data_IF_724142057925
#
_entry.id   IF_724142057925
#
_cell.length_a   1.000
_cell.length_b   1.000
_cell.length_c   1.000
_cell.angle_alpha   90.00
_cell.angle_beta   90.00
_cell.angle_gamma   90.00
#
_symmetry.space_group_name_H-M   'P 1'
#
loop_
_entity.id
_entity.type
_entity.pdbx_description
1 polymer ?
#
# COMPACT_ATOMS: atom_id res chain seq x y z
N UNK A 1 56.52 -3.15 -40.20
CA UNK A 1 56.35 -4.03 -38.79
C UNK A 1 54.90 -3.93 -37.91
N UNK A 2 54.28 -4.71 -38.58
CA UNK A 2 52.63 -4.80 -38.09
C UNK A 2 52.93 -5.83 -37.06
N UNK A 3 52.36 -4.75 -35.45
CA UNK A 3 52.22 -6.11 -34.09
C UNK A 3 50.88 -6.06 -34.26
N UNK A 4 50.41 -7.19 -34.04
CA UNK A 4 49.46 -7.71 -33.68
C UNK A 4 48.87 -7.44 -32.14
N UNK A 5 47.75 -7.05 -31.82
CA UNK A 5 47.14 -7.22 -30.65
C UNK A 5 46.44 -8.32 -30.26
N UNK A 6 46.63 -9.31 -29.42
CA UNK A 6 46.19 -10.13 -29.37
C UNK A 6 45.11 -9.90 -28.82
N UNK A 7 43.40 -10.30 -28.98
CA UNK A 7 43.05 -10.49 -27.34
C UNK A 7 42.34 -11.44 -26.97
N UNK A 8 42.87 -11.56 -25.84
CA UNK A 8 42.87 -12.67 -24.77
C UNK A 8 41.43 -12.15 -24.16
N UNK A 9 40.51 -12.52 -24.55
CA UNK A 9 39.29 -13.01 -24.05
C UNK A 9 39.75 -14.49 -23.50
N UNK A 10 40.07 -13.55 -22.11
CA UNK A 10 39.96 -14.58 -20.74
C UNK A 10 37.86 -15.26 -20.80
N UNK A 11 38.14 -16.21 -21.72
CA UNK A 11 36.86 -17.51 -21.46
C UNK A 11 36.58 -17.42 -19.90
N UNK A 12 36.27 -16.54 -19.14
CA UNK A 12 35.63 -16.89 -17.53
C UNK A 12 34.78 -17.65 -18.02
N UNK A 13 34.62 -19.05 -18.13
CA UNK A 13 33.08 -19.75 -18.25
C UNK A 13 32.82 -20.07 -16.07
N UNK A 14 32.29 -18.69 -16.29
CA UNK A 14 31.45 -18.46 -15.49
C UNK A 14 30.75 -20.12 -14.93
N UNK A 15 31.20 -20.80 -13.79
CA UNK A 15 30.50 -21.62 -13.43
C UNK A 15 28.97 -21.69 -12.65
N UNK A 16 28.00 -22.22 -14.28
CA UNK A 16 27.06 -21.87 -13.59
C UNK A 16 26.35 -22.32 -11.98
N UNK A 17 26.59 -21.54 -11.12
CA UNK A 17 25.85 -21.59 -9.71
C UNK A 17 24.88 -22.81 -9.72
N UNK A 18 24.77 -24.10 -9.69
CA UNK A 18 23.61 -24.80 -9.22
C UNK A 18 23.05 -24.52 -8.50
N UNK A 19 22.12 -23.78 -8.20
CA UNK A 19 21.16 -23.61 -7.19
C UNK A 19 20.31 -24.43 -7.20
N UNK A 20 20.30 -25.04 -5.52
CA UNK A 20 18.80 -26.06 -5.24
C UNK A 20 18.06 -25.43 -4.37
N UNK A 21 16.36 -26.08 -4.78
CA UNK A 21 15.26 -25.36 -3.82
C UNK A 21 15.73 -25.38 -2.03
N UNK A 22 16.48 -26.53 -1.80
CA UNK A 22 17.31 -26.16 -0.43
C UNK A 22 17.71 -25.30 -0.10
N UNK A 23 18.31 -24.21 -0.75
CA UNK A 23 18.83 -22.92 -0.51
C UNK A 23 18.05 -21.90 -0.72
N UNK A 24 16.62 -22.19 -0.73
CA UNK A 24 15.78 -21.44 -0.21
C UNK A 24 15.10 -21.22 1.55
N UNK A 25 15.66 -22.41 2.26
CA UNK A 25 15.45 -22.28 3.65
C UNK A 25 16.16 -21.13 4.17
N UNK A 26 17.59 -20.44 3.81
CA UNK A 26 18.06 -19.77 4.02
C UNK A 26 16.89 -18.13 4.18
N UNK A 27 16.11 -18.25 3.48
CA UNK A 27 15.08 -17.23 3.63
C UNK A 27 14.42 -16.94 5.28
N UNK A 28 14.37 -18.37 6.08
CA UNK A 28 13.61 -18.60 7.32
C UNK A 28 14.90 -17.78 8.23
N UNK A 29 16.03 -18.29 7.88
CA UNK A 29 17.07 -17.87 8.13
C UNK A 29 17.52 -16.03 8.60
N UNK A 30 17.27 -15.63 7.34
CA UNK A 30 17.19 -14.16 7.19
C UNK A 30 16.21 -13.42 8.46
N UNK A 31 15.02 -13.97 8.80
CA UNK A 31 14.34 -13.51 10.02
C UNK A 31 13.62 -12.35 9.41
N UNK A 32 13.03 -12.50 8.14
CA UNK A 32 12.43 -11.65 7.66
C UNK A 32 11.08 -10.85 8.12
N UNK A 33 10.96 -9.78 8.44
CA UNK A 33 9.61 -8.86 8.98
C UNK A 33 9.90 -7.42 8.35
N UNK A 34 8.86 -7.38 7.24
CA UNK A 34 8.17 -6.11 6.83
C UNK A 34 8.24 -5.15 7.46
N UNK A 35 8.07 -5.09 9.41
CA UNK A 35 7.79 -4.03 9.88
C UNK A 35 8.74 -3.77 10.58
N UNK A 36 9.93 -4.49 10.77
CA UNK A 36 11.34 -4.21 11.22
C UNK A 36 12.44 -3.06 10.66
N UNK A 37 11.89 -2.09 10.56
CA UNK A 37 12.56 -1.49 9.90
C UNK A 37 14.05 -0.54 9.74
N UNK A 38 14.72 -1.16 10.82
CA UNK A 38 16.02 -1.10 11.64
C UNK A 38 16.94 -2.44 10.87
N UNK A 39 15.85 -3.14 10.23
CA UNK A 39 16.64 -4.43 9.72
C UNK A 39 16.84 -4.10 8.24
N UNK A 40 16.13 -3.24 7.26
CA UNK A 40 15.87 -3.14 5.81
C UNK A 40 17.00 -3.43 5.14
N UNK A 41 18.34 -2.35 5.56
CA UNK A 41 19.47 -2.72 5.07
C UNK A 41 19.63 -4.05 4.38
N UNK A 42 19.82 -4.65 5.68
CA UNK A 42 19.67 -6.57 5.73
C UNK A 42 18.84 -7.22 4.49
N UNK A 43 17.20 -6.51 4.43
CA UNK A 43 16.78 -7.11 3.79
C UNK A 43 16.50 -7.00 2.23
N UNK A 44 16.95 -5.52 2.10
CA UNK A 44 16.53 -5.19 0.56
C UNK A 44 17.83 -4.61 0.52
N UNK A 45 18.29 -4.21 -0.79
CA UNK A 45 19.37 -3.79 -1.51
C UNK A 45 19.04 -2.62 -2.58
N UNK A 46 19.65 -1.59 -2.71
CA UNK A 46 19.32 -0.59 -3.93
C UNK A 46 18.58 -0.75 -5.13
N UNK A 47 18.74 -2.12 -5.40
CA UNK A 47 18.02 -2.72 -6.78
C UNK A 47 16.62 -3.55 -6.30
N UNK A 48 16.50 -3.53 -5.14
CA UNK A 48 15.09 -4.69 -4.68
C UNK A 48 13.84 -3.22 -4.78
N UNK A 49 12.66 -4.24 -5.32
CA UNK A 49 11.36 -3.62 -5.15
C UNK A 49 10.51 -3.83 -4.72
N UNK A 50 9.23 -2.76 -4.44
CA UNK A 50 8.35 -3.11 -3.88
C UNK A 50 6.89 -2.72 -4.98
N UNK A 51 5.92 -3.38 -5.61
CA UNK A 51 5.14 -3.00 -6.23
C UNK A 51 3.65 -3.10 -5.52
N UNK A 52 3.02 -1.98 -5.94
CA UNK A 52 1.50 -2.09 -5.68
C UNK A 52 1.04 -1.65 -6.97
N UNK A 53 0.35 -2.76 -7.20
CA UNK A 53 -0.21 -1.82 -9.31
C UNK A 53 -0.73 -0.66 -9.23
N UNK A 54 -1.86 -0.82 -8.36
CA UNK A 54 -2.23 0.54 -8.27
C UNK A 54 -1.93 2.24 -8.14
N UNK A 55 -0.47 1.90 -7.74
CA UNK A 55 0.16 3.12 -7.32
C UNK A 55 1.66 3.31 -7.87
N UNK A 56 2.57 2.09 -8.40
CA UNK A 56 3.73 1.95 -9.13
C UNK A 56 4.65 0.64 -8.22
N UNK A 57 6.18 1.26 -8.48
CA UNK A 57 6.99 0.67 -8.20
C UNK A 57 8.04 1.23 -6.74
N UNK A 58 8.76 1.17 -5.90
CA UNK A 58 9.11 1.34 -4.72
C UNK A 58 10.42 0.83 -5.11
N UNK A 59 11.46 1.36 -5.29
CA UNK A 59 12.79 0.83 -5.84
C UNK A 59 14.03 1.23 -4.28
N UNK A 60 14.57 0.60 -4.04
CA UNK A 60 15.49 0.59 -2.79
C UNK A 60 14.69 0.56 -1.01
N UNK A 61 15.61 0.12 -0.04
CA UNK A 61 15.50 0.51 1.32
C UNK A 61 14.87 1.12 1.66
N UNK A 62 15.31 2.56 1.27
CA UNK A 62 14.18 3.60 1.74
C UNK A 62 12.82 4.23 1.14
N UNK A 63 12.42 3.85 -0.26
CA UNK A 63 11.39 3.77 -1.08
C UNK A 63 10.30 2.63 -0.48
N UNK A 64 10.58 1.63 -0.26
CA UNK A 64 10.12 0.36 0.14
C UNK A 64 9.60 0.86 1.55
N UNK A 65 10.30 1.08 2.70
CA UNK A 65 10.29 1.75 4.04
C UNK A 65 9.32 2.43 4.12
N UNK A 66 9.49 3.88 3.48
CA UNK A 66 8.37 5.03 3.37
C UNK A 66 6.65 4.12 3.25
N UNK A 67 6.57 3.42 1.73
CA UNK A 67 5.35 2.40 1.88
C UNK A 67 4.74 1.73 2.40
N UNK A 68 5.88 1.25 3.05
CA UNK A 68 5.39 -0.25 4.29
C UNK A 68 4.64 0.66 5.78
N UNK A 69 5.31 2.01 5.77
CA UNK A 69 5.01 2.95 7.01
C UNK A 69 3.91 3.48 6.83
N UNK A 70 3.37 3.84 5.48
CA UNK A 70 1.97 4.71 5.23
C UNK A 70 0.74 3.43 5.36
N UNK A 71 1.28 2.01 5.26
CA UNK A 71 0.51 1.18 5.33
C UNK A 71 0.19 0.71 7.00
N UNK A 72 0.93 1.04 7.75
CA UNK A 72 1.12 0.38 9.10
C UNK A 72 0.97 1.41 10.40
N UNK A 73 1.08 0.96 11.52
CA UNK A 73 0.63 1.96 12.64
C UNK A 73 1.69 2.97 12.84
N UNK A 74 2.58 3.19 12.03
CA UNK A 74 3.63 4.48 11.56
C UNK A 74 3.35 5.57 11.01
N UNK A 75 1.88 5.14 10.27
CA UNK A 75 0.88 6.18 9.37
C UNK A 75 0.48 6.90 10.53
N UNK A 76 0.19 8.66 9.93
CA UNK A 76 -1.14 9.10 10.72
C UNK A 76 -2.43 8.84 11.09
N UNK A 77 -2.90 7.79 9.76
CA UNK A 77 -3.71 7.66 9.74
C UNK A 77 -4.71 6.10 10.52
N UNK A 78 -3.68 5.18 10.74
CA UNK A 78 -3.89 3.96 11.56
C UNK A 78 -3.20 4.13 12.60
N UNK A 79 -4.11 3.79 14.21
CA UNK A 79 -3.99 3.68 15.14
C UNK A 79 -3.22 2.13 16.12
N UNK A 80 -3.49 0.78 14.99
CA UNK A 80 -3.21 -0.54 15.38
C UNK A 80 -3.26 -1.60 13.84
N UNK A 81 -3.06 -2.48 13.89
CA UNK A 81 -2.68 -2.98 12.21
C UNK A 81 -1.33 -4.36 12.60
N UNK A 82 -2.36 -5.40 13.25
CA UNK A 82 -1.94 -6.19 13.77
C UNK A 82 -2.01 -7.68 12.63
N UNK A 83 -1.32 -8.45 12.51
CA UNK A 83 -1.30 -9.81 11.97
C UNK A 83 -2.42 -11.03 12.73
N UNK A 84 -3.53 -11.49 12.13
CA UNK A 84 -4.04 -11.99 12.77
C UNK A 84 -3.40 -13.76 12.70
N UNK A 85 -3.63 -13.95 11.38
CA UNK A 85 -3.27 -14.90 10.43
C UNK A 85 -2.06 -14.55 8.99
N UNK A 86 -1.54 -15.39 9.19
CA UNK A 86 -0.88 -15.42 7.92
C UNK A 86 -0.49 -17.31 7.30
N UNK A 87 -0.41 -17.41 6.16
CA UNK A 87 -0.47 -18.43 5.21
C UNK A 87 0.79 -18.17 4.26
N UNK A 88 2.12 -18.91 4.55
CA UNK A 88 3.00 -18.89 3.87
C UNK A 88 3.28 -20.30 2.35
N UNK A 89 3.71 -20.06 1.73
CA UNK A 89 3.96 -21.20 0.82
C UNK A 89 5.07 -21.13 0.17
N UNK A 90 6.08 -21.76 -0.07
CA UNK A 90 7.20 -21.95 -1.03
C UNK A 90 6.57 -22.32 -2.43
N UNK A 91 6.80 -21.28 -3.64
CA UNK A 91 6.13 -22.10 -4.57
C UNK A 91 7.40 -22.61 -5.59
N UNK A 92 7.60 -24.06 -5.50
CA UNK A 92 8.53 -24.63 -6.36
C UNK A 92 8.58 -24.44 -7.62
N UNK A 93 7.32 -23.86 -8.22
CA UNK A 93 7.42 -24.05 -9.88
C UNK A 93 7.92 -22.97 -10.18
N UNK A 94 7.98 -21.44 -9.20
CA UNK A 94 8.49 -20.15 -9.72
C UNK A 94 10.68 -19.99 -9.26
N UNK A 95 11.15 -21.31 -8.54
CA UNK A 95 12.30 -21.22 -8.46
C UNK A 95 12.55 -21.16 -9.41
N UNK A 96 14.07 -20.36 -9.97
CA UNK A 96 14.59 -19.91 -10.77
C UNK A 96 16.45 -20.73 -10.79
N UNK A 97 16.42 -21.66 -10.85
CA UNK A 97 17.63 -22.35 -10.80
C UNK A 97 18.96 -21.69 -11.12
N UNK A 98 18.95 -20.93 -12.38
CA UNK A 98 19.70 -19.99 -13.01
C UNK A 98 20.47 -19.08 -12.06
N UNK A 99 19.48 -18.21 -11.38
CA UNK A 99 19.83 -17.01 -10.60
C UNK A 99 19.95 -17.41 -9.16
N UNK A 100 18.95 -18.56 -8.71
CA UNK A 100 19.33 -18.46 -7.52
C UNK A 100 17.78 -18.25 -6.81
N UNK A 101 16.74 -17.40 -7.49
CA UNK A 101 15.73 -17.14 -7.16
C UNK A 101 14.73 -17.75 -6.81
N UNK A 102 14.21 -17.48 -4.95
CA UNK A 102 13.12 -18.23 -4.93
C UNK A 102 11.91 -17.49 -4.78
N UNK A 103 10.70 -18.17 -4.95
CA UNK A 103 9.37 -16.94 -4.61
C UNK A 103 8.41 -17.92 -3.76
N UNK A 104 8.09 -17.08 -3.31
CA UNK A 104 7.53 -17.54 -1.72
C UNK A 104 6.10 -16.56 -2.37
N UNK A 105 5.02 -17.49 -1.88
CA UNK A 105 3.80 -16.33 -1.78
C UNK A 105 2.77 -16.72 -0.06
N UNK A 106 2.38 -15.04 0.05
CA UNK A 106 1.67 -15.02 0.90
C UNK A 106 0.40 -14.67 1.04
N UNK A 107 -0.67 -15.06 1.73
CA UNK A 107 -1.73 -14.79 2.32
C UNK A 107 -1.75 -14.33 3.68
N UNK A 108 -2.06 -13.29 4.22
CA UNK A 108 -2.16 -12.80 5.10
C UNK A 108 -3.45 -11.84 5.79
N UNK A 109 -4.00 -12.14 6.96
CA UNK A 109 -4.91 -11.22 7.09
C UNK A 109 -4.48 -10.06 8.51
N UNK A 110 -4.52 -8.52 7.75
CA UNK A 110 -4.50 -7.98 9.37
C UNK A 110 -5.73 -7.21 9.59
N UNK A 111 -5.95 -7.25 11.34
CA UNK A 111 -6.81 -6.31 12.12
C UNK A 111 -6.45 -5.12 11.53
N UNK A 112 -7.04 -4.21 11.40
CA UNK A 112 -6.49 -2.57 11.49
C UNK A 112 -7.61 -1.62 12.44
N UNK A 113 -7.00 -0.50 13.34
CA UNK A 113 -7.90 0.54 13.85
C UNK A 113 -7.58 1.41 13.16
N UNK A 114 -8.12 2.34 12.70
CA UNK A 114 -8.00 3.58 12.45
C UNK A 114 -8.28 5.23 13.53
N UNK A 115 -7.03 5.84 13.04
CA UNK A 115 -6.60 7.29 14.04
C UNK A 115 -7.20 8.29 13.44
N UNK A 116 -7.49 9.51 13.97
CA UNK A 116 -7.22 10.67 13.62
C UNK A 116 -6.01 11.30 12.90
N UNK A 117 -6.02 11.41 11.48
CA UNK A 117 -7.54 12.33 11.34
C UNK A 117 -8.68 11.77 10.32
N UNK A 118 -8.03 10.53 10.00
CA UNK A 118 -8.91 9.45 9.20
C UNK A 118 -10.32 9.55 10.24
N UNK A 119 -11.38 7.87 9.56
CA UNK A 119 -12.46 7.69 10.52
C UNK A 119 -11.76 7.28 12.04
N UNK A 120 -11.75 7.66 12.94
CA UNK A 120 -11.22 7.58 14.20
C UNK A 120 -12.38 6.09 14.72
N UNK A 121 -11.64 5.59 15.26
CA UNK A 121 -12.06 3.99 15.78
C UNK A 121 -13.15 3.12 15.18
N UNK A 122 -12.96 3.19 13.77
CA UNK A 122 -13.41 2.67 12.56
C UNK A 122 -12.21 1.19 13.04
N UNK A 123 -12.70 0.05 13.14
CA UNK A 123 -12.23 -1.18 13.14
C UNK A 123 -12.46 -1.97 11.71
N UNK A 124 -11.34 -3.06 11.52
CA UNK A 124 -11.86 -4.11 10.38
C UNK A 124 -10.79 -4.87 10.22
N UNK A 125 -11.09 -5.72 9.59
CA UNK A 125 -9.93 -6.80 8.81
C UNK A 125 -9.79 -6.45 7.42
N UNK A 126 -8.52 -6.77 7.05
CA UNK A 126 -8.51 -6.92 5.67
C UNK A 126 -7.16 -8.33 5.46
N UNK A 127 -7.78 -8.57 4.41
CA UNK A 127 -6.61 -9.66 3.58
C UNK A 127 -6.12 -9.43 2.58
N UNK A 128 -4.97 -9.66 2.59
CA UNK A 128 -3.45 -9.45 1.75
C UNK A 128 -3.34 -10.40 1.15
N UNK A 129 -2.62 -10.20 -0.49
CA UNK A 129 -1.30 -11.04 -1.00
C UNK A 129 -0.49 -10.65 -1.84
N UNK A 130 0.59 -11.79 -1.02
CA UNK A 130 2.09 -10.73 -1.66
C UNK A 130 3.06 -12.56 -2.56
N UNK A 131 3.73 -11.53 -3.10
CA UNK A 131 4.69 -12.59 -3.65
C UNK A 131 6.13 -12.01 -3.39
N UNK A 132 6.96 -12.79 -2.95
CA UNK A 132 7.96 -12.21 -1.95
C UNK A 132 8.84 -13.23 -3.25
N UNK A 133 10.07 -12.50 -3.84
CA UNK A 133 10.96 -12.46 -4.31
C UNK A 133 12.44 -12.81 -3.81
N UNK A 134 13.11 -13.56 -3.69
CA UNK A 134 14.24 -13.99 -2.48
C UNK A 134 15.63 -14.57 -3.43
N UNK A 135 16.49 -13.75 -3.47
CA UNK A 135 17.90 -14.32 -4.41
C UNK A 135 18.63 -15.10 -2.85
N UNK A 136 19.10 -16.22 -3.15
CA UNK A 136 19.89 -16.67 -2.10
C UNK A 136 21.40 -16.70 -2.49
N UNK A 137 21.58 -15.84 -3.52
CA UNK A 137 22.79 -14.84 -3.32
C UNK A 137 22.73 -13.94 -3.13
N UNK A 138 23.42 -13.49 -1.72
CA UNK A 138 23.72 -12.43 -1.18
C UNK A 138 22.76 -12.10 -0.23
N UNK A 139 21.70 -13.29 0.13
CA UNK A 139 21.03 -13.42 1.27
C UNK A 139 19.81 -11.82 1.60
N UNK A 140 19.15 -11.62 0.34
CA UNK A 140 18.09 -10.51 0.30
C UNK A 140 16.72 -10.89 -0.48
N UNK A 141 15.84 -9.45 -0.38
CA UNK A 141 14.60 -9.64 -0.99
C UNK A 141 14.85 -8.46 -2.09
N UNK A 142 14.43 -9.60 -3.21
CA UNK A 142 14.43 -8.69 -4.47
C UNK A 142 13.32 -8.09 -5.14
N UNK A 143 12.56 -8.74 -4.85
CA UNK A 143 10.85 -7.81 -5.12
C UNK A 143 9.62 -8.48 -4.13
N UNK A 144 8.84 -7.39 -4.22
CA UNK A 144 7.46 -7.74 -2.93
C UNK A 144 6.72 -7.64 -4.35
N UNK A 145 5.65 -8.33 -4.91
CA UNK A 145 4.86 -8.13 -5.11
C UNK A 145 3.49 -8.06 -4.04
N UNK A 146 2.29 -6.80 -4.25
CA UNK A 146 1.89 -6.70 -3.17
C UNK A 146 0.00 -6.63 -3.69
N UNK A 147 -0.92 -7.29 -3.47
CA UNK A 147 -1.93 -7.30 -4.28
C UNK A 147 -3.64 -7.28 -2.42
N UNK A 148 -3.84 -6.24 -2.70
CA UNK A 148 -5.37 -5.79 -1.98
C UNK A 148 -6.62 -6.60 -3.28
N UNK A 149 -7.51 -6.10 -2.53
CA UNK A 149 -8.69 -6.47 -3.43
C UNK A 149 -8.98 -5.21 -3.85
N UNK A 150 -9.80 -4.85 -4.88
CA UNK A 150 -10.73 -3.75 -5.50
C UNK A 150 -11.32 -2.70 -4.34
N UNK A 151 -12.23 -3.51 -3.65
CA UNK A 151 -13.40 -3.18 -2.83
C UNK A 151 -12.52 -2.85 -1.88
N UNK A 152 -11.15 -3.06 -1.45
CA UNK A 152 -10.45 -2.71 -0.20
C UNK A 152 -10.19 -1.19 -0.64
N UNK A 153 -9.31 -0.58 -1.73
CA UNK A 153 -9.17 0.50 -2.25
C UNK A 153 -10.63 1.57 -2.27
N UNK A 154 -11.29 1.57 -2.68
CA UNK A 154 -12.63 1.80 -2.56
C UNK A 154 -13.36 2.07 -0.98
N UNK A 155 -13.00 1.52 0.29
CA UNK A 155 -13.39 1.57 1.47
C UNK A 155 -12.30 2.45 2.05
N UNK A 156 -10.94 2.10 1.46
CA UNK A 156 -10.13 2.76 2.77
C UNK A 156 -9.81 4.22 2.20
N UNK A 157 -9.83 4.08 0.74
CA UNK A 157 -9.79 5.69 0.56
C UNK A 157 -11.03 7.00 0.63
N UNK A 158 -12.09 5.43 -0.10
CA UNK A 158 -13.39 6.69 -0.59
C UNK A 158 -14.36 6.75 0.95
N UNK A 159 -13.72 6.08 1.72
CA UNK A 159 -15.00 6.16 3.06
C UNK A 159 -13.87 6.49 4.07
N UNK A 160 -12.86 5.22 4.29
CA UNK A 160 -12.07 5.36 5.65
C UNK A 160 -11.20 7.17 5.72
N UNK A 161 -10.92 7.42 4.91
CA UNK A 161 -9.61 8.17 4.81
C UNK A 161 -10.23 9.59 4.01
N UNK A 162 -11.64 8.95 3.90
CA UNK A 162 -12.14 10.29 3.13
C UNK A 162 -13.33 11.43 4.15
N UNK A 163 -12.03 12.02 4.85
CA UNK A 163 -12.78 13.07 5.73
C UNK A 163 -12.05 14.31 5.80
N UNK A 164 -12.80 15.10 6.33
CA UNK A 164 -12.13 16.65 6.34
C UNK A 164 -10.51 16.73 7.00
N UNK A 165 -10.53 16.07 7.84
CA UNK A 165 -9.23 15.99 8.91
C UNK A 165 -8.34 15.38 8.04
N UNK A 166 -8.58 14.59 7.21
CA UNK A 166 -7.35 14.00 5.99
C UNK A 166 -7.11 14.81 4.83
N UNK A 167 -7.95 15.63 4.74
CA UNK A 167 -7.79 17.13 3.63
C UNK A 167 -7.29 18.11 4.07
N UNK A 168 -7.70 18.37 5.48
CA UNK A 168 -6.75 19.46 5.86
C UNK A 168 -5.16 18.91 6.48
N UNK A 169 -5.23 18.06 6.84
CA UNK A 169 -3.94 17.04 7.12
C UNK A 169 -2.90 17.60 5.72
N UNK A 170 -3.49 17.00 4.55
CA UNK A 170 -2.39 17.27 2.92
C UNK A 170 -2.11 18.44 2.73
N UNK A 171 -3.43 19.31 3.21
CA UNK A 171 -2.93 20.99 3.23
C UNK A 171 -2.07 21.44 3.96
N UNK A 172 -2.31 21.23 5.38
CA UNK A 172 -1.24 21.53 6.67
C UNK A 172 0.07 21.07 6.17
N UNK A 173 0.24 20.03 5.55
CA UNK A 173 1.45 19.33 5.33
C UNK A 173 2.36 19.65 3.99
N UNK A 174 1.26 20.12 3.24
CA UNK A 174 1.73 21.07 1.71
C UNK A 174 2.19 22.45 2.27
N UNK A 175 1.73 23.50 3.19
CA UNK A 175 1.96 24.64 3.77
C UNK A 175 3.00 24.35 4.92
N UNK A 176 2.72 23.48 5.28
CA UNK A 176 4.40 23.52 6.54
C UNK A 176 5.46 22.51 6.27
N UNK A 177 5.34 21.89 5.29
CA UNK A 177 6.75 20.88 4.62
C UNK A 177 6.86 21.26 3.68
N UNK A 178 6.08 21.88 2.90
CA UNK A 178 6.29 22.15 1.14
C UNK A 178 5.94 23.22 1.18
N UNK A 179 6.63 24.79 1.57
CA UNK A 179 6.06 25.82 1.45
C UNK A 179 6.28 26.24 -0.29
N UNK A 180 7.62 25.44 -0.87
CA UNK A 180 7.36 25.68 -2.22
C UNK A 180 5.78 25.24 -3.42
N UNK A 181 5.66 24.30 -2.93
CA UNK A 181 4.26 23.62 -3.62
C UNK A 181 3.26 24.26 -3.17
N UNK A 182 3.27 24.81 -1.98
CA UNK A 182 1.98 25.48 -1.42
C UNK A 182 1.91 26.99 -2.07
N UNK A 183 3.04 27.45 -2.39
CA UNK A 183 3.13 28.90 -3.52
C UNK A 183 2.31 29.11 -4.97
N UNK A 184 2.90 27.63 -5.42
CA UNK A 184 2.95 26.94 -7.02
C UNK A 184 1.67 27.22 -7.08
N UNK A 185 1.04 26.29 -6.07
CA UNK A 185 -0.50 26.50 -5.88
C UNK A 185 -1.14 27.96 -6.08
N UNK A 186 -0.65 28.47 -5.09
CA UNK A 186 -1.29 30.01 -5.68
C UNK A 186 -1.80 30.73 -3.99
N UNK A 187 -1.77 29.62 -2.73
CA UNK A 187 -1.86 29.88 -2.05
C UNK A 187 -1.27 30.66 -1.14
N UNK A 188 -1.77 31.73 -0.52
CA UNK A 188 -1.08 32.60 0.68
C UNK A 188 -1.41 32.16 2.14
N UNK A 189 -1.30 32.89 3.35
CA UNK A 189 -1.29 32.40 4.75
C UNK A 189 -2.47 31.89 5.12
N UNK A 190 -3.62 32.65 4.34
CA UNK A 190 -5.32 32.65 4.83
C UNK A 190 -5.33 31.22 3.18
N UNK A 191 -4.93 30.49 2.60
CA UNK A 191 -5.49 29.76 1.87
C UNK A 191 -5.66 28.05 2.01
N UNK A 192 -5.48 28.08 3.16
CA UNK A 192 -5.93 26.92 4.01
C UNK A 192 -7.13 26.60 3.74
N UNK A 193 -8.35 27.13 3.48
CA UNK A 193 -9.64 26.46 3.52
C UNK A 193 -9.93 26.51 1.57
N UNK A 194 -9.23 27.20 1.01
CA UNK A 194 -9.15 27.01 -0.59
C UNK A 194 -8.58 25.66 -1.00
N UNK A 195 -7.47 25.32 -0.31
CA UNK A 195 -6.61 24.25 -0.57
C UNK A 195 -7.31 23.17 -0.34
N UNK A 196 -8.20 23.25 1.00
CA UNK A 196 -9.49 22.20 1.34
C UNK A 196 -10.14 21.46 0.47
N UNK A 197 -10.88 23.06 -0.13
CA UNK A 197 -12.13 23.08 -1.34
C UNK A 197 -11.51 22.55 -2.78
N UNK A 198 -10.50 23.22 -3.04
CA UNK A 198 -9.56 22.54 -4.29
C UNK A 198 -9.42 21.10 -4.15
N UNK A 199 -8.86 19.97 -3.00
CA UNK A 199 -8.66 19.13 -2.83
C UNK A 199 -10.12 18.44 -3.02
N UNK A 200 -11.40 18.65 -2.42
CA UNK A 200 -12.20 18.24 -2.20
C UNK A 200 -13.16 18.27 -3.70
N UNK A 201 -12.83 19.08 -4.63
CA UNK A 201 -13.52 19.05 -6.17
C UNK A 201 -12.72 17.98 -6.65
N UNK A 202 -11.08 17.42 -6.19
CA UNK A 202 -10.81 16.28 -6.77
C UNK A 202 -11.97 15.03 -7.11
N UNK A 203 -11.66 13.90 -8.05
CA UNK A 203 -11.82 12.89 -7.85
C UNK A 203 -11.45 11.88 -6.51
N UNK A 204 -11.57 11.25 -5.21
CA UNK A 204 -11.19 10.05 -4.83
C UNK A 204 -10.25 9.65 -5.67
N UNK A 205 -11.26 8.28 -6.17
CA UNK A 205 -10.11 7.40 -6.91
C UNK A 205 -9.87 7.70 -8.30
N UNK A 206 -9.50 7.31 -9.40
CA UNK A 206 -9.16 7.44 -10.85
C UNK A 206 -9.85 5.93 -10.76
N UNK A 207 -10.96 5.32 -11.79
CA UNK A 207 -11.53 4.21 -11.92
C UNK A 207 -11.06 3.54 -13.11
N UNK A 208 -10.26 2.01 -12.79
CA UNK A 208 -11.16 1.06 -11.72
C UNK A 208 -9.66 1.11 -10.90
N UNK A 209 -10.37 0.86 -9.36
CA UNK A 209 -9.48 2.06 -7.95
C UNK A 209 -8.52 2.24 -8.78
N UNK A 210 -7.68 3.17 -9.51
CA UNK A 210 -6.10 4.25 -9.37
C UNK A 210 -6.32 5.13 -7.88
N UNK A 211 -5.34 5.20 -7.85
CA UNK A 211 -4.55 5.95 -7.28
C UNK A 211 -3.53 6.81 -7.18
N UNK A 212 -2.65 6.69 -8.09
CA UNK A 212 -1.45 7.29 -8.93
C UNK A 212 -1.53 8.40 -10.04
N UNK A 213 -3.35 8.40 -10.14
CA UNK A 213 -3.52 9.74 -11.07
C UNK A 213 -4.09 11.30 -9.88
N UNK A 214 -4.63 11.87 -10.75
CA UNK A 214 -5.01 13.11 -10.17
C UNK A 214 -6.48 13.18 -9.34
N UNK A 215 -5.81 12.11 -8.41
CA UNK A 215 -7.12 12.42 -6.85
C UNK A 215 -6.86 12.61 -5.57
N UNK A 216 -7.52 12.56 -5.22
CA UNK A 216 -7.51 12.82 -3.20
C UNK A 216 -6.34 11.48 -2.94
N UNK A 217 -6.83 10.37 -3.01
CA UNK A 217 -5.72 8.90 -2.76
C UNK A 217 -4.15 9.40 -3.08
N UNK A 218 -3.92 9.86 -4.21
CA UNK A 218 -2.53 9.77 -4.34
C UNK A 218 -1.89 10.95 -3.38
N UNK A 219 -2.61 11.84 -3.37
CA UNK A 219 -2.50 13.11 -2.39
C UNK A 219 -2.47 12.91 -0.71
N UNK A 220 -2.89 11.93 -0.71
CA UNK A 220 -3.20 11.39 0.71
C UNK A 220 -1.88 10.64 0.75
N UNK A 221 -1.58 9.61 -0.09
CA UNK A 221 -0.47 9.15 0.19
C UNK A 221 0.84 9.77 0.60
N UNK A 222 0.89 10.69 -0.86
CA UNK A 222 1.98 11.83 -0.97
C UNK A 222 2.76 12.54 0.33
N UNK A 223 1.15 13.08 0.72
CA UNK A 223 1.14 13.59 1.66
C UNK A 223 1.88 13.19 2.81
N UNK A 224 1.46 12.03 2.80
CA UNK A 224 2.66 11.09 4.03
C UNK A 224 3.62 11.20 4.30
N UNK A 225 4.05 11.29 2.91
CA UNK A 225 5.97 11.08 2.47
C UNK A 225 6.30 12.01 2.83
N UNK A 226 5.83 13.03 2.26
CA UNK A 226 6.00 14.54 2.01
C UNK A 226 6.32 15.52 3.33
N UNK A 227 5.74 14.54 4.92
CA UNK A 227 5.90 15.30 6.02
C UNK A 227 6.77 14.92 6.48
N UNK A 228 7.80 13.61 5.77
CA UNK A 228 9.10 13.32 6.46
C UNK A 228 9.81 13.73 5.28
N UNK A 229 9.69 13.83 4.32
CA UNK A 229 10.70 13.56 2.77
C UNK A 229 10.07 14.39 1.81
N UNK A 230 10.97 15.88 1.77
CA UNK A 230 10.46 16.50 0.69
C UNK A 230 10.83 16.51 -0.83
N UNK A 231 11.25 14.93 -1.07
CA UNK A 231 11.37 14.67 -2.87
C UNK A 231 9.85 14.47 -3.32
N UNK A 232 8.91 13.94 -1.88
CA UNK A 232 7.39 14.26 -2.50
C UNK A 232 6.59 15.38 -2.47
N UNK A 233 7.38 16.46 -1.89
CA UNK A 233 6.28 17.63 -2.22
C UNK A 233 5.38 17.78 -3.81
N UNK A 234 6.36 17.80 -4.74
CA UNK A 234 5.87 18.22 -6.14
C UNK A 234 4.41 16.99 -6.55
N UNK A 235 4.24 16.07 -5.54
CA UNK A 235 3.30 14.84 -5.64
C UNK A 235 1.69 15.42 -5.18
N UNK A 236 2.04 16.14 -4.24
CA UNK A 236 0.89 16.51 -3.21
C UNK A 236 0.29 17.99 -4.33
N UNK A 237 0.88 18.55 -5.71
CA UNK A 237 0.34 19.59 -6.30
C UNK A 237 -1.03 19.17 -6.94
N UNK A 238 -1.80 20.18 -6.97
CA UNK A 238 -2.61 20.22 -8.05
C UNK A 238 -2.51 20.54 -9.43
N UNK A 239 -0.80 21.23 -9.26
CA UNK A 239 -0.72 21.63 -10.74
C UNK A 239 0.49 20.40 -10.89
N UNK A 240 0.90 20.33 -12.14
CA UNK A 240 1.85 19.49 -13.14
C UNK A 240 3.27 19.98 -12.47
N UNK A 241 3.93 19.33 -11.44
CA UNK A 241 5.29 19.29 -11.00
C UNK A 241 6.21 18.26 -11.39
N UNK A 242 7.18 18.86 -11.69
CA UNK A 242 8.45 17.54 -11.62
C UNK A 242 9.32 17.24 -10.33
N UNK A 243 9.45 16.16 -9.63
CA UNK A 243 10.15 15.81 -8.28
C UNK A 243 11.63 16.09 -8.70
N UNK A 244 12.74 15.59 -8.00
CA UNK A 244 14.47 15.83 -7.93
C UNK A 244 14.46 14.43 -8.74
N UNK A 245 13.51 13.55 -9.54
CA UNK A 245 14.03 12.86 -10.45
C UNK A 245 13.38 13.27 -12.27
N UNK A 246 12.88 13.55 -12.19
CA UNK A 246 11.71 14.34 -13.53
C UNK A 246 10.81 14.00 -13.85
N UNK A 247 10.45 13.19 -13.00
CA UNK A 247 9.01 12.64 -12.59
C UNK A 247 7.80 13.66 -12.24
N UNK A 248 6.59 13.63 -13.12
CA UNK A 248 5.36 13.98 -12.80
C UNK A 248 4.31 12.80 -11.95
N UNK A 249 4.14 13.06 -11.22
CA UNK A 249 3.22 12.11 -10.43
C UNK A 249 1.80 12.84 -9.96
N UNK A 250 0.64 12.06 -9.64
CA UNK A 250 -0.59 12.43 -9.31
C UNK A 250 -1.54 13.62 -10.07
N UNK A 251 -0.80 13.54 -11.54
CA UNK A 251 -1.60 14.23 -12.49
C UNK A 251 -2.11 13.15 -13.31
N UNK A 252 -1.34 11.82 -13.77
CA UNK A 252 -2.01 10.88 -14.78
C UNK A 252 -2.10 9.32 -14.08
N UNK A 253 -3.22 9.44 -14.31
CA UNK A 253 -2.84 7.27 -14.09
C UNK A 253 -2.26 6.50 -14.78
N UNK A 254 -1.11 5.71 -14.71
CA UNK A 254 -0.27 4.98 -15.61
C UNK A 254 -1.59 3.33 -15.68
N UNK A 255 -2.69 3.56 -15.27
CA UNK A 255 -3.76 2.57 -15.85
C UNK A 255 -3.07 1.13 -15.18
N UNK A 256 -1.76 0.83 -14.24
CA UNK A 256 -1.85 -0.18 -13.77
C UNK A 256 -2.63 -1.23 -13.37
N UNK A 257 -2.38 -2.47 -14.40
CA UNK A 257 -3.44 -3.80 -13.83
C UNK A 257 -4.04 -4.02 -12.30
N UNK A 258 -5.08 -3.89 -11.85
CA UNK A 258 -5.11 -4.11 -10.27
C UNK A 258 -5.69 -5.91 -10.39
N UNK A 259 -5.56 -6.42 -11.47
CA UNK A 259 -6.09 -8.09 -11.33
C UNK A 259 -5.36 -9.06 -11.31
N UNK A 260 -5.63 -9.97 -10.52
CA UNK A 260 -4.79 -11.27 -10.80
C UNK A 260 -4.84 -11.92 -11.70
N UNK A 261 -4.22 -12.80 -12.22
CA UNK A 261 -4.59 -13.36 -13.47
C UNK A 261 -4.71 -12.91 -14.79
N UNK A 262 -4.35 -11.33 -14.86
CA UNK A 262 -4.60 -10.71 -15.81
C UNK A 262 -3.62 -10.51 -16.43
N UNK A 263 -3.38 -10.56 -18.19
CA UNK A 263 -1.99 -10.22 -18.75
C UNK A 263 -0.91 -8.91 -18.04
N UNK A 264 0.03 -9.10 -17.99
CA UNK A 264 1.16 -8.47 -17.23
C UNK A 264 1.09 -8.02 -15.58
N UNK A 265 -0.04 -9.20 -15.09
CA UNK A 265 -0.36 -9.61 -13.40
C UNK A 265 1.37 -10.38 -13.50
N UNK A 266 1.66 -9.84 -12.00
CA UNK A 266 2.31 -11.00 -11.94
C UNK A 266 2.20 -12.46 -10.58
N UNK A 267 0.92 -12.03 -10.93
CA UNK A 267 -0.36 -13.24 -10.00
C UNK A 267 -0.65 -13.96 -11.08
N UNK A 268 -0.99 -15.21 -10.73
CA UNK A 268 -1.40 -16.06 -11.54
C UNK A 268 -3.00 -16.55 -11.17
N UNK A 269 -3.81 -16.88 -12.05
CA UNK A 269 -5.08 -18.06 -11.77
C UNK A 269 -4.85 -18.56 -10.97
N UNK A 270 -3.83 -19.30 -10.32
CA UNK A 270 -3.62 -20.07 -9.51
C UNK A 270 -3.68 -19.33 -7.90
N UNK A 271 -2.48 -18.18 -7.85
CA UNK A 271 -2.79 -17.33 -6.54
C UNK A 271 -4.25 -16.69 -6.84
N UNK A 272 -4.84 -16.46 -7.53
CA UNK A 272 -6.19 -15.99 -7.40
C UNK A 272 -6.77 -16.84 -6.42
N UNK A 273 -6.52 -18.10 -7.34
CA UNK A 273 -7.76 -19.43 -6.29
C UNK A 273 -7.52 -19.96 -5.19
N UNK A 274 -5.84 -19.27 -4.52
CA UNK A 274 -5.46 -19.72 -3.28
C UNK A 274 -5.97 -18.63 -2.42
N UNK A 275 -5.80 -17.32 -2.70
CA UNK A 275 -6.02 -15.89 -2.44
C UNK A 275 -7.96 -16.11 -2.01
N UNK A 276 -8.33 -16.47 -2.83
CA UNK A 276 -10.18 -16.27 -2.88
C UNK A 276 -10.63 -17.59 -1.43
N UNK A 277 -10.16 -18.71 -1.81
CA UNK A 277 -9.60 -19.59 -0.98
C UNK A 277 -9.46 -19.09 0.74
N UNK A 278 -8.48 -18.60 0.90
CA UNK A 278 -8.43 -17.95 1.93
C UNK A 278 -8.73 -16.69 2.81
N UNK A 279 -9.52 -16.10 1.89
CA UNK A 279 -10.56 -15.41 2.57
C UNK A 279 -11.47 -15.75 2.79
N UNK A 280 -12.30 -16.77 2.04
CA UNK A 280 -13.63 -17.39 2.28
C UNK A 280 -13.33 -18.05 3.46
N UNK A 281 -11.96 -19.09 3.74
CA UNK A 281 -12.48 -19.75 5.15
C UNK A 281 -11.66 -19.04 6.46
N UNK A 282 -11.41 -17.62 6.26
CA UNK A 282 -11.41 -16.23 7.24
C UNK A 282 -12.62 -15.72 7.10
N UNK A 283 -13.81 -15.59 6.44
CA UNK A 283 -15.10 -15.26 6.31
C UNK A 283 -14.77 -13.76 5.82
N UNK A 284 -13.72 -13.62 5.28
CA UNK A 284 -13.81 -11.96 4.52
C UNK A 284 -14.10 -12.07 2.69
N UNK A 285 -15.01 -11.45 3.05
CA UNK A 285 -16.24 -11.25 1.35
C UNK A 285 -14.97 -11.01 0.61
N UNK A 286 -15.80 -11.34 -0.88
CA UNK A 286 -14.95 -10.85 -2.24
C UNK A 286 -14.62 -9.68 -2.31
N UNK A 287 -14.77 -8.48 -1.58
CA UNK A 287 -14.26 -7.31 -1.32
C UNK A 287 -13.20 -6.89 -0.82
N UNK A 288 -12.46 -8.13 -0.28
CA UNK A 288 -10.87 -8.23 0.45
C UNK A 288 -11.19 -7.93 2.03
N UNK A 289 -12.17 -7.85 2.71
CA UNK A 289 -12.35 -6.68 3.63
C UNK A 289 -13.50 -6.40 4.43
N UNK A 290 -13.59 -6.65 5.60
CA UNK A 290 -14.74 -6.22 6.83
C UNK A 290 -14.64 -5.40 7.90
N UNK A 291 -15.98 -5.00 8.17
CA UNK A 291 -15.95 -4.21 8.80
C UNK A 291 -16.40 -4.71 10.48
N UNK A 292 -15.69 -4.30 11.65
CA UNK A 292 -16.48 -4.21 12.94
C UNK A 292 -17.78 -3.32 12.95
N UNK A 293 -18.59 -3.14 13.90
CA UNK A 293 -20.06 -2.92 14.26
C UNK A 293 -19.36 -1.71 15.66
N UNK A 294 -18.00 -1.13 15.37
CA UNK A 294 -17.51 -0.07 16.10
C UNK A 294 -17.73 1.11 16.60
N UNK A 295 -17.73 1.66 15.54
CA UNK A 295 -17.97 3.44 15.47
C UNK A 295 -19.85 3.50 15.58
N UNK A 296 -19.90 4.05 17.10
CA UNK A 296 -21.80 4.29 17.16
C UNK A 296 -21.83 5.20 16.58
N UNK A 297 -23.40 5.09 16.05
CA UNK A 297 -23.99 6.27 15.28
C UNK A 297 -25.79 6.51 16.10
N UNK A 298 -26.13 7.95 15.31
CA UNK A 298 -27.49 8.14 16.04
C UNK A 298 -28.27 8.48 14.46
N UNK A 299 -27.45 8.53 13.44
CA UNK A 299 -28.39 8.48 12.26
C UNK A 299 -26.98 7.83 10.93
N UNK A 300 -27.35 8.00 10.14
CA UNK A 300 -26.29 7.57 8.66
C UNK A 300 -25.43 8.94 8.58
N UNK A 301 -25.82 9.81 8.83
CA UNK A 301 -25.16 11.26 8.62
C UNK A 301 -23.56 10.82 9.50
N UNK A 302 -23.99 10.59 10.91
CA UNK A 302 -22.94 10.40 11.39
C UNK A 302 -21.71 9.10 10.80
N UNK A 303 -22.09 8.26 10.34
CA UNK A 303 -20.95 7.46 9.77
C UNK A 303 -20.20 7.94 8.47
N UNK A 304 -19.19 7.33 8.62
CA UNK A 304 -17.79 7.38 7.45
C UNK A 304 -18.61 7.12 5.78
N UNK A 305 -18.28 7.85 4.96
CA UNK A 305 -19.23 8.14 3.36
C UNK A 305 -18.73 6.81 3.06
N UNK A 306 -20.43 5.88 2.34
CA UNK A 306 -20.01 4.68 2.06
C UNK A 306 -20.55 3.97 2.89
N UNK A 307 -20.88 4.22 4.73
CA UNK A 307 -21.17 3.46 5.48
C UNK A 307 -22.73 3.87 6.13
N UNK A 308 -23.61 2.90 6.94
CA UNK A 308 -24.91 2.99 6.93
C UNK A 308 -25.10 3.11 8.71
N UNK A 309 -26.28 3.43 9.24
CA UNK A 309 -26.11 3.48 10.61
C UNK A 309 -27.07 2.03 10.69
N UNK A 310 -27.08 1.46 11.45
CA UNK A 310 -27.19 -0.22 11.80
C UNK A 310 -27.69 -0.31 13.44
N UNK A 311 -29.10 -0.39 13.68
CA UNK A 311 -29.62 -0.71 15.08
C UNK A 311 -29.73 -2.02 15.25
N UNK A 312 -29.75 -2.99 14.15
CA UNK A 312 -30.13 -4.25 14.92
C UNK A 312 -29.28 -5.22 15.56
N UNK A 313 -27.92 -4.68 15.43
CA UNK A 313 -26.84 -5.22 16.53
C UNK A 313 -26.73 -4.08 17.73
N UNK A 314 -27.62 -3.26 17.80
CA UNK A 314 -27.93 -2.30 19.33
C UNK A 314 -28.41 -3.29 20.37
N UNK A 315 -27.42 -3.22 21.64
CA UNK A 315 -27.25 -3.69 22.75
C UNK A 315 -28.11 -3.02 23.69
N UNK A 316 -29.28 -3.11 23.91
CA UNK A 316 -30.92 -2.07 24.73
C UNK A 316 -29.83 -1.91 25.94
N UNK A 317 -29.54 -0.67 26.01
CA UNK A 317 -29.01 -0.22 27.44
C UNK A 317 -30.18 -0.13 28.41
N UNK A 318 -29.75 -0.91 29.48
CA UNK A 318 -30.80 -1.08 30.61
C UNK A 318 -31.61 0.01 31.18
N UNK A 319 -31.15 1.20 30.69
CA UNK A 319 -31.84 2.24 31.45
C UNK A 319 -31.90 3.75 30.30
N UNK A 320 -31.96 3.85 29.11
CA UNK A 320 -32.39 4.84 28.41
C UNK A 320 -33.37 4.66 27.08
N UNK A 321 -34.38 5.24 26.32
CA UNK A 321 -34.92 5.05 25.70
C UNK A 321 -34.33 5.41 24.04
N UNK A 322 -33.10 5.42 24.10
CA UNK A 322 -32.22 5.63 22.60
C UNK A 322 -31.93 4.45 22.51
N UNK A 323 -32.01 3.77 20.95
CA UNK A 323 -31.64 2.55 20.15
C UNK A 323 -29.80 3.33 19.64
N UNK A 324 -28.76 3.18 20.35
CA UNK A 324 -27.48 3.31 19.22
C UNK A 324 -27.31 1.98 18.95
N UNK A 325 -27.14 2.58 17.57
CA UNK A 325 -26.78 2.06 15.89
C UNK A 325 -25.25 1.75 16.03
N UNK A 326 -24.57 1.57 14.85
CA UNK A 326 -23.23 1.53 15.03
C UNK A 326 -22.78 1.58 12.87
N UNK A 327 -22.14 2.46 12.69
CA UNK A 327 -21.76 2.16 11.40
C UNK A 327 -21.36 0.86 10.67
N UNK A 328 -21.89 0.58 10.13
CA UNK A 328 -21.63 -0.57 8.63
C UNK A 328 -21.92 -0.55 7.14
N UNK A 329 -21.19 -1.63 6.56
CA UNK A 329 -21.43 -1.40 5.09
C UNK A 329 -23.36 -1.50 4.67
N UNK A 330 -23.64 -0.48 4.14
CA UNK A 330 -24.44 -0.83 3.76
C UNK A 330 -24.60 -1.93 2.00
N UNK A 331 -25.74 -3.00 2.80
CA UNK A 331 -25.80 -4.26 2.06
C UNK A 331 -26.40 -4.06 0.64
#
# INVERSE_FOLDING_TARGET
MKLAVALLLAAASTAQADYSPAGCGNFLALGFDSLDFDRYDEYYKADSTLTLAPVGTFQGPDAIREYVKFLSPFSPFLDDFVEKYSESNIDPFRFNAATGTCVFTRAFQIEFKLSAPASPGLEGEVAIYSLVQYEIDGNYVSNVEVYLQPGWYDFYFGSALNTDGVRKYICDTMRDSCPATWKDNGYDSTGLATCIDDLESLPMLDPPPYFDGKGQACRILHADFAAENPAHCAHISFKPAEDPKGNIVCQESALNPVLMGSPGSPFTMQDKATFDKFMSDRGIPEAGYKLDPTVPCGSTEDCPVGLVCDYSGGRRLRFGTAKTGFCVLAE
#
